data_IF_780407298323
#
_entry.id   IF_780407298323
#
_cell.length_a   1.000
_cell.length_b   1.000
_cell.length_c   1.000
_cell.angle_alpha   90.00
_cell.angle_beta   90.00
_cell.angle_gamma   90.00
#
_symmetry.space_group_name_H-M   'P 1'
#
loop_
_entity.id
_entity.type
_entity.pdbx_description
1 polymer ?
#
# COMPACT_ATOMS: atom_id res chain seq x y z
N UNK A 1 -3.33 12.54 -3.24
CA UNK A 1 -4.26 11.16 -3.58
C UNK A 1 -3.51 10.38 -4.67
N UNK A 2 -3.15 8.87 -3.82
CA UNK A 2 -2.31 8.08 -4.65
C UNK A 2 -3.20 7.50 -5.81
N UNK A 3 -4.47 7.14 -5.59
CA UNK A 3 -5.22 6.56 -6.90
C UNK A 3 -5.35 7.77 -7.86
N UNK A 4 -4.97 9.00 -7.81
CA UNK A 4 -5.34 9.97 -9.10
C UNK A 4 -4.76 9.31 -10.11
N UNK A 5 -4.24 8.12 -10.52
CA UNK A 5 -4.10 7.69 -11.86
C UNK A 5 -5.14 6.63 -12.15
N UNK A 6 -6.06 6.31 -11.22
CA UNK A 6 -6.86 5.13 -11.72
C UNK A 6 -8.18 6.17 -11.35
N UNK A 7 -8.58 6.65 -10.37
CA UNK A 7 -10.41 7.40 -9.76
C UNK A 7 -10.20 8.77 -11.00
N UNK A 8 -11.48 8.29 -11.20
CA UNK A 8 -11.74 8.96 -12.22
C UNK A 8 -12.06 9.06 -13.95
N UNK A 9 -10.89 7.60 -13.94
CA UNK A 9 -10.75 7.27 -15.51
C UNK A 9 -11.74 5.99 -15.77
N UNK A 10 -11.91 4.83 -15.44
CA UNK A 10 -12.24 3.47 -15.55
C UNK A 10 -12.80 3.18 -14.18
N UNK A 11 -12.10 3.65 -12.85
CA UNK A 11 -12.94 3.41 -11.66
C UNK A 11 -12.72 4.88 -11.44
N UNK A 12 -14.02 4.65 -10.01
CA UNK A 12 -14.52 6.53 -9.70
C UNK A 12 -15.10 7.30 -10.43
N UNK A 13 -15.62 6.93 -11.91
CA UNK A 13 -16.20 7.63 -12.33
C UNK A 13 -17.87 7.38 -12.74
N UNK A 14 -17.98 6.33 -12.28
CA UNK A 14 -19.52 5.71 -12.78
C UNK A 14 -20.69 6.56 -11.94
N UNK A 15 -21.95 6.60 -12.01
CA UNK A 15 -22.89 6.74 -11.50
C UNK A 15 -22.74 6.16 -10.03
N UNK A 16 -22.36 4.78 -10.12
CA UNK A 16 -22.30 4.14 -9.24
C UNK A 16 -21.30 4.42 -7.83
N UNK A 17 -19.66 5.41 -8.47
CA UNK A 17 -19.19 5.27 -7.85
C UNK A 17 -19.51 6.88 -6.98
N UNK A 18 -20.10 7.63 -7.45
CA UNK A 18 -20.39 8.94 -6.99
C UNK A 18 -21.68 8.33 -5.69
N UNK A 19 -22.62 7.42 -5.83
CA UNK A 19 -23.17 6.93 -4.97
C UNK A 19 -22.70 5.91 -3.88
N UNK A 20 -21.65 5.33 -4.62
CA UNK A 20 -20.47 5.05 -2.75
C UNK A 20 -20.26 6.05 -2.61
N UNK A 21 -19.40 7.01 -2.81
CA UNK A 21 -18.75 8.47 -2.09
C UNK A 21 -20.05 9.05 -1.48
N UNK A 22 -21.22 9.18 -1.76
CA UNK A 22 -22.49 9.76 -0.81
C UNK A 22 -22.68 8.67 0.02
N UNK A 23 -22.62 7.80 0.02
CA UNK A 23 -22.92 6.22 1.35
C UNK A 23 -21.72 6.57 1.87
N UNK A 24 -20.70 6.71 1.89
CA UNK A 24 -19.69 6.83 2.53
C UNK A 24 -19.64 8.52 3.48
N UNK A 25 -20.19 9.23 2.53
CA UNK A 25 -20.07 10.39 3.61
C UNK A 25 -21.75 10.70 4.36
N UNK A 26 -22.88 9.80 4.16
CA UNK A 26 -23.73 9.59 5.17
C UNK A 26 -23.41 9.14 6.48
N UNK A 27 -22.61 7.90 6.36
CA UNK A 27 -22.71 7.48 7.21
C UNK A 27 -21.97 8.32 8.72
N UNK A 28 -21.42 9.53 8.55
CA UNK A 28 -20.35 10.30 9.50
C UNK A 28 -19.99 9.66 10.26
N UNK A 29 -19.19 8.74 10.23
CA UNK A 29 -17.89 8.08 10.51
C UNK A 29 -16.28 8.47 9.49
N UNK A 30 -15.36 8.59 10.85
CA UNK A 30 -13.90 8.48 9.73
C UNK A 30 -13.47 6.92 9.49
N UNK A 31 -14.20 6.08 9.91
CA UNK A 31 -13.62 4.81 10.35
C UNK A 31 -14.75 3.64 9.95
N UNK A 32 -14.85 2.75 8.91
CA UNK A 32 -15.73 2.12 8.46
C UNK A 32 -15.33 0.93 8.07
N UNK A 33 -15.67 -0.35 8.58
CA UNK A 33 -15.57 -1.43 8.39
C UNK A 33 -15.89 -2.06 7.21
N UNK A 34 -15.58 -2.84 5.96
CA UNK A 34 -16.00 -3.84 5.01
C UNK A 34 -17.51 -4.38 5.04
N UNK A 35 -17.52 -4.92 6.18
CA UNK A 35 -18.41 -5.40 6.47
C UNK A 35 -19.82 -4.36 6.77
N UNK A 36 -19.67 -3.41 7.29
CA UNK A 36 -20.78 -2.38 7.55
C UNK A 36 -20.86 -2.20 6.13
N UNK A 37 -20.32 -1.76 5.30
CA UNK A 37 -20.54 -1.36 3.69
C UNK A 37 -21.51 -2.35 2.88
N UNK A 38 -20.41 -3.50 3.12
CA UNK A 38 -21.18 -4.35 2.77
C UNK A 38 -23.02 -4.80 2.98
N UNK A 39 -23.09 -4.97 4.77
CA UNK A 39 -24.41 -4.79 5.48
C UNK A 39 -25.36 -4.23 4.80
N UNK A 40 -24.95 -2.57 4.63
CA UNK A 40 -26.03 -1.38 4.51
C UNK A 40 -25.85 -1.40 2.68
N UNK A 41 -25.19 -2.10 2.00
CA UNK A 41 -25.22 -1.56 0.62
C UNK A 41 -25.92 -3.20 -0.16
N UNK A 42 -26.25 -3.82 0.41
CA UNK A 42 -26.63 -5.17 0.24
C UNK A 42 -25.83 -6.53 -0.56
N UNK A 43 -24.40 -6.01 -0.49
CA UNK A 43 -23.28 -6.57 -0.94
C UNK A 43 -23.58 -8.05 -0.32
N UNK A 44 -23.45 -7.70 1.24
CA UNK A 44 -23.08 -9.05 1.78
C UNK A 44 -24.00 -10.49 0.94
N UNK A 45 -24.84 -10.66 0.21
CA UNK A 45 -25.81 -10.71 -0.71
C UNK A 45 -25.00 -11.41 -1.51
N UNK A 46 -24.03 -11.14 -1.95
CA UNK A 46 -23.41 -11.72 -3.34
C UNK A 46 -22.42 -12.24 -2.95
N UNK A 47 -22.15 -12.82 -1.35
CA UNK A 47 -20.80 -13.75 -1.10
C UNK A 47 -19.84 -14.18 -1.95
N UNK A 48 -19.15 -12.69 -1.51
CA UNK A 48 -17.94 -12.81 -2.47
C UNK A 48 -17.81 -13.15 -4.00
N UNK A 49 -19.13 -13.60 -4.37
CA UNK A 49 -18.83 -13.80 -6.08
C UNK A 49 -19.40 -12.37 -6.70
N UNK A 50 -19.04 -11.71 -7.74
CA UNK A 50 -19.16 -10.20 -7.98
C UNK A 50 -19.60 -10.15 -9.42
N UNK A 51 -19.42 -11.77 -10.06
CA UNK A 51 -19.58 -11.88 -11.76
C UNK A 51 -21.24 -11.65 -12.22
N UNK A 52 -21.76 -11.69 -10.99
CA UNK A 52 -23.24 -11.14 -11.62
C UNK A 52 -24.00 -10.63 -10.54
N UNK A 53 -24.57 -9.44 -10.38
CA UNK A 53 -25.36 -8.51 -9.37
C UNK A 53 -26.66 -9.08 -9.13
N UNK A 54 -26.85 -9.83 -8.20
CA UNK A 54 -28.09 -10.17 -7.48
C UNK A 54 -29.05 -8.77 -7.06
N UNK A 55 -30.12 -8.86 -7.69
CA UNK A 55 -31.22 -7.87 -7.53
C UNK A 55 -30.64 -6.81 -6.50
N UNK A 56 -31.67 -5.56 -6.24
CA UNK A 56 -31.74 -4.45 -5.32
C UNK A 56 -30.57 -4.44 -4.41
N UNK A 57 -29.26 -4.57 -4.91
CA UNK A 57 -27.87 -3.63 -4.39
C UNK A 57 -28.59 -2.19 -4.37
N UNK A 58 -28.78 -1.63 -3.01
CA UNK A 58 -29.25 -0.11 -2.87
C UNK A 58 -28.82 -0.09 -1.14
N UNK A 59 -28.79 1.43 -0.94
CA UNK A 59 -29.18 1.86 0.44
C UNK A 59 -29.78 2.69 0.52
N UNK A 60 -30.48 3.43 1.74
CA UNK A 60 -31.51 4.15 1.94
C UNK A 60 -30.20 5.73 2.83
N UNK A 61 -30.39 6.71 2.03
CA UNK A 61 -29.71 7.83 2.54
C UNK A 61 -30.46 8.39 3.70
N UNK A 62 -29.76 9.08 4.30
CA UNK A 62 -30.21 9.77 5.86
C UNK A 62 -31.34 10.90 5.15
N UNK A 63 -31.78 11.44 4.17
CA UNK A 63 -32.51 12.24 3.61
C UNK A 63 -33.95 11.37 3.01
N UNK A 64 -33.87 10.06 3.13
CA UNK A 64 -34.61 9.10 2.76
C UNK A 64 -34.78 8.61 1.41
N UNK A 65 -33.61 8.95 0.25
CA UNK A 65 -33.59 8.70 -0.97
C UNK A 65 -32.72 7.79 -1.09
N UNK A 66 -33.23 6.23 -1.85
CA UNK A 66 -33.17 5.40 -2.19
C UNK A 66 -32.46 5.11 -3.53
N UNK A 67 -31.30 4.79 -2.95
CA UNK A 67 -29.83 4.86 -4.14
C UNK A 67 -29.00 3.61 -4.26
N UNK A 68 -29.00 2.89 -5.48
CA UNK A 68 -28.68 1.88 -5.96
C UNK A 68 -27.25 1.71 -6.86
N UNK A 69 -26.76 0.75 -6.58
CA UNK A 69 -25.75 0.22 -7.43
C UNK A 69 -26.17 -0.76 -8.54
N UNK A 70 -25.53 -0.43 -9.51
CA UNK A 70 -26.07 -1.31 -11.25
C UNK A 70 -24.99 -2.66 -10.86
N UNK A 71 -23.69 -2.51 -10.92
CA UNK A 71 -22.55 -3.87 -10.99
C UNK A 71 -22.08 -3.72 -9.56
N UNK A 72 -22.11 -5.09 -9.15
CA UNK A 72 -21.62 -5.38 -7.76
C UNK A 72 -20.00 -5.27 -8.13
N UNK A 73 -19.17 -5.23 -9.04
CA UNK A 73 -17.80 -5.66 -9.35
C UNK A 73 -17.39 -3.95 -9.72
N UNK A 74 -18.22 -2.97 -10.40
CA UNK A 74 -18.20 -1.96 -10.21
C UNK A 74 -17.77 -1.10 -8.62
N UNK A 75 -18.53 -1.36 -8.02
CA UNK A 75 -18.46 -1.06 -6.37
C UNK A 75 -17.48 -1.58 -5.77
N UNK A 76 -16.90 -2.82 -6.14
CA UNK A 76 -16.04 -3.90 -5.54
C UNK A 76 -14.33 -2.88 -6.19
N UNK A 77 -14.50 -2.35 -7.24
CA UNK A 77 -13.28 -2.10 -7.83
C UNK A 77 -12.99 -0.53 -7.19
N UNK A 78 -13.99 0.25 -6.99
CA UNK A 78 -13.78 1.27 -6.47
C UNK A 78 -13.74 1.12 -4.95
N UNK A 79 -14.38 0.11 -4.34
CA UNK A 79 -14.06 -0.14 -2.51
C UNK A 79 -12.11 -0.67 -3.02
N UNK A 80 -11.74 -1.34 -3.41
CA UNK A 80 -10.58 -1.21 -3.66
C UNK A 80 -9.55 -0.20 -3.53
N UNK A 81 -9.75 0.85 -4.77
CA UNK A 81 -9.35 1.95 -4.93
C UNK A 81 -8.91 2.65 -3.41
N UNK A 82 -10.53 2.58 -3.25
CA UNK A 82 -10.16 3.79 -1.71
C UNK A 82 -9.61 2.96 -0.77
N UNK A 83 -9.73 1.37 -0.77
CA UNK A 83 -8.72 0.47 0.22
C UNK A 83 -7.22 0.94 0.54
N UNK A 84 -6.79 1.02 -1.06
CA UNK A 84 -5.63 1.10 -1.45
C UNK A 84 -4.93 2.79 -1.17
N UNK A 85 -5.43 3.83 -1.11
CA UNK A 85 -5.80 5.08 -0.71
C UNK A 85 -5.06 5.20 0.84
N UNK A 86 -6.22 4.11 1.26
CA UNK A 86 -6.17 4.29 2.99
C UNK A 86 -4.65 3.78 3.48
N UNK A 87 -4.77 2.38 2.30
CA UNK A 87 -3.43 2.15 2.94
C UNK A 87 -1.79 2.82 2.33
N UNK A 88 -2.14 3.10 1.88
CA UNK A 88 -0.77 4.15 1.41
C UNK A 88 -0.84 5.51 1.95
N UNK A 89 -1.66 6.40 2.18
CA UNK A 89 -1.87 7.87 2.65
C UNK A 89 -2.28 7.62 4.00
N UNK A 90 -3.00 6.14 5.03
CA UNK A 90 -3.04 6.22 6.08
C UNK A 90 -5.08 6.50 6.09
N UNK A 91 -5.15 7.42 5.17
CA UNK A 91 -7.01 8.46 4.89
C UNK A 91 -7.46 8.33 3.57
N UNK A 92 -8.34 8.43 3.22
CA UNK A 92 -8.45 9.38 1.97
C UNK A 92 -9.54 10.18 2.66
N UNK A 93 -9.56 11.69 1.69
CA UNK A 93 -10.73 12.73 1.94
C UNK A 93 -11.67 12.42 0.47
N UNK A 94 -12.78 12.52 1.56
CA UNK A 94 -14.23 12.45 0.54
C UNK A 94 -14.04 13.17 -0.78
N UNK A 95 -13.84 14.72 -0.25
CA UNK A 95 -13.83 15.85 -1.21
C UNK A 95 -12.94 15.56 -2.38
N UNK A 96 -11.94 14.87 -2.21
CA UNK A 96 -10.43 14.37 -3.18
C UNK A 96 -11.62 13.20 -4.48
N UNK A 97 -12.41 12.58 -3.70
CA UNK A 97 -13.11 11.28 -4.64
C UNK A 97 -14.26 12.13 -5.39
N UNK A 98 -14.78 13.10 -4.33
CA UNK A 98 -16.01 13.63 -5.68
C UNK A 98 -16.41 15.34 -4.96
N UNK A 99 -15.65 15.87 -5.52
CA UNK A 99 -14.97 17.63 -5.37
C UNK A 99 -16.48 18.26 -5.76
N UNK A 100 -18.15 17.97 -5.59
CA UNK A 100 -18.60 18.67 -6.06
C UNK A 100 -19.64 18.69 -4.93
N UNK A 101 -19.91 17.47 -4.58
CA UNK A 101 -21.00 16.72 -3.60
C UNK A 101 -20.29 16.70 -2.09
N UNK A 102 -19.14 15.80 -2.23
CA UNK A 102 -18.76 14.82 -0.73
C UNK A 102 -18.42 16.31 0.06
N UNK A 103 -18.42 15.81 1.76
CA UNK A 103 -17.48 17.29 2.58
C UNK A 103 -16.48 16.62 2.11
N UNK A 104 -15.24 18.11 2.98
CA UNK A 104 -14.31 17.45 3.31
C UNK A 104 -14.21 16.69 4.08
N UNK A 105 -13.47 15.45 4.20
CA UNK A 105 -13.86 14.03 5.33
C UNK A 105 -13.02 13.64 5.38
N UNK A 106 -11.85 13.24 6.26
CA UNK A 106 -10.76 11.84 6.33
C UNK A 106 -11.66 10.42 6.49
N UNK A 107 -11.60 9.82 5.79
CA UNK A 107 -12.07 8.17 6.20
C UNK A 107 -11.42 7.24 6.39
N UNK A 108 -10.90 5.89 6.98
CA UNK A 108 -10.33 4.89 6.50
C UNK A 108 -11.27 3.59 6.55
N UNK A 109 -11.34 2.36 5.31
CA UNK A 109 -11.59 1.44 5.33
C UNK A 109 -10.87 0.39 6.20
N UNK A 110 -11.48 -0.31 6.94
CA UNK A 110 -10.97 -1.15 7.53
C UNK A 110 -11.30 -2.41 7.19
N UNK A 111 -10.78 -3.84 7.36
CA UNK A 111 -10.97 -5.25 6.43
C UNK A 111 -10.42 -6.16 7.49
N UNK A 112 -10.71 -7.34 7.88
CA UNK A 112 -10.43 -8.45 8.21
C UNK A 112 -9.13 -9.52 7.54
N UNK A 113 -8.40 -10.22 7.53
CA UNK A 113 -8.06 -10.87 7.08
C UNK A 113 -8.37 -11.72 6.07
N UNK A 114 -9.70 -12.19 6.48
CA UNK A 114 -10.72 -12.96 5.59
C UNK A 114 -11.58 -12.46 4.68
N UNK A 115 -11.44 -11.10 4.77
CA UNK A 115 -12.28 -10.21 3.82
C UNK A 115 -10.91 -9.80 2.99
N UNK A 116 -9.88 -9.50 3.00
CA UNK A 116 -8.73 -9.21 2.37
C UNK A 116 -8.52 -10.28 1.50
N UNK A 117 -8.08 -11.16 2.08
CA UNK A 117 -8.11 -12.51 1.15
C UNK A 117 -9.46 -12.79 0.22
N UNK A 118 -10.38 -12.27 0.41
CA UNK A 118 -11.83 -12.69 -0.35
C UNK A 118 -11.73 -12.11 -1.42
N UNK A 119 -11.55 -10.48 -1.52
CA UNK A 119 -11.67 -9.19 -2.01
C UNK A 119 -10.44 -9.66 -3.34
N UNK A 120 -9.53 -9.57 -2.59
CA UNK A 120 -7.95 -9.92 -3.54
C UNK A 120 -8.56 -11.17 -4.39
N UNK A 121 -8.93 -12.25 -3.98
CA UNK A 121 -9.20 -13.01 -5.34
C UNK A 121 -10.47 -12.84 -5.99
N UNK A 122 -11.55 -12.00 -5.53
CA UNK A 122 -12.83 -11.63 -6.60
C UNK A 122 -11.84 -10.92 -7.57
N UNK A 123 -10.80 -10.01 -7.24
CA UNK A 123 -10.65 -8.63 -7.87
C UNK A 123 -9.48 -9.45 -8.76
N UNK A 124 -8.91 -10.27 -8.64
CA UNK A 124 -7.67 -11.41 -9.73
C UNK A 124 -8.73 -12.33 -10.58
N UNK A 125 -9.57 -12.81 -10.61
CA UNK A 125 -10.69 -13.06 -11.30
C UNK A 125 -10.94 -12.33 -12.28
N UNK A 126 -11.82 -11.13 -11.74
CA UNK A 126 -12.24 -9.97 -12.57
C UNK A 126 -11.07 -9.76 -14.00
N UNK A 127 -9.70 -9.81 -13.22
CA UNK A 127 -8.51 -9.04 -14.07
C UNK A 127 -8.63 -9.96 -15.29
N UNK A 128 -8.46 -11.24 -14.93
CA UNK A 128 -8.02 -12.36 -15.42
C UNK A 128 -9.71 -13.14 -16.42
N UNK A 129 -10.80 -12.97 -16.12
CA UNK A 129 -12.06 -13.14 -16.84
C UNK A 129 -12.95 -11.80 -16.78
N UNK A 130 -12.53 -10.90 -17.06
CA UNK A 130 -13.72 -9.60 -16.96
C UNK A 130 -14.70 -10.07 -17.75
N UNK A 131 -14.50 -10.78 -18.75
CA UNK A 131 -16.08 -11.01 -20.45
C UNK A 131 -17.22 -11.97 -19.31
N UNK A 132 -16.71 -12.31 -18.46
CA UNK A 132 -17.87 -13.13 -17.37
C UNK A 132 -18.99 -12.17 -17.04
N UNK A 133 -18.44 -11.09 -16.51
CA UNK A 133 -19.08 -10.28 -15.61
C UNK A 133 -20.13 -9.55 -16.48
N UNK A 134 -21.34 -9.05 -15.73
CA UNK A 134 -22.48 -8.43 -15.71
C UNK A 134 -21.94 -6.89 -16.20
N UNK A 135 -20.71 -6.29 -16.15
CA UNK A 135 -20.25 -5.35 -16.09
C UNK A 135 -20.32 -4.67 -17.67
N UNK A 136 -19.25 -5.84 -18.54
CA UNK A 136 -19.55 -6.00 -19.72
C UNK A 136 -20.55 -5.79 -20.97
N UNK A 137 -21.96 -6.02 -20.03
CA UNK A 137 -22.81 -5.07 -21.23
C UNK A 137 -22.91 -3.60 -21.27
N UNK A 138 -22.30 -3.32 -20.45
CA UNK A 138 -22.17 -1.59 -20.45
C UNK A 138 -20.76 -0.97 -20.88
N UNK A 139 -19.94 -1.79 -20.91
CA UNK A 139 -18.52 -1.24 -21.62
C UNK A 139 -18.28 -2.13 -23.14
N UNK A 140 -17.27 -1.61 -23.38
CA UNK A 140 -16.90 -2.01 -24.90
C UNK A 140 -15.69 -3.05 -24.45
N UNK A 141 -15.20 -4.25 -25.55
CA UNK A 141 -13.93 -4.65 -25.26
C UNK A 141 -12.58 -4.36 -24.86
N UNK A 142 -12.64 -2.92 -24.97
CA UNK A 142 -11.23 -2.61 -24.92
C UNK A 142 -11.20 -1.42 -23.45
N UNK A 143 -12.81 -1.03 -23.26
CA UNK A 143 -13.15 -0.35 -22.02
C UNK A 143 -12.81 -1.43 -20.98
N UNK A 144 -13.38 -2.51 -21.07
CA UNK A 144 -13.50 -3.61 -19.97
C UNK A 144 -11.89 -4.14 -19.75
N UNK A 145 -11.46 -4.25 -20.90
CA UNK A 145 -9.84 -4.97 -20.27
C UNK A 145 -9.03 -3.89 -20.15
N UNK A 146 -9.17 -2.88 -20.41
CA UNK A 146 -8.44 -1.60 -19.69
C UNK A 146 -8.71 -1.92 -18.24
N UNK A 147 -10.24 -1.61 -17.71
CA UNK A 147 -10.40 -1.69 -16.64
C UNK A 147 -9.87 -2.95 -15.65
N UNK A 148 -9.96 -3.95 -16.26
CA UNK A 148 -9.31 -5.11 -15.95
C UNK A 148 -8.05 -5.09 -15.65
N UNK A 149 -7.02 -3.88 -16.35
CA UNK A 149 -5.75 -3.77 -15.96
C UNK A 149 -5.44 -2.93 -14.82
N UNK A 150 -6.32 -1.74 -14.85
CA UNK A 150 -6.14 -0.78 -13.77
C UNK A 150 -6.59 -1.89 -12.48
N UNK A 151 -7.91 -2.44 -12.62
CA UNK A 151 -7.88 -3.30 -11.62
C UNK A 151 -6.97 -4.44 -10.77
N UNK A 152 -6.34 -5.11 -11.97
CA UNK A 152 -5.45 -5.65 -11.35
C UNK A 152 -4.30 -4.86 -10.70
N UNK A 153 -3.91 -3.78 -11.45
CA UNK A 153 -2.78 -2.83 -10.56
C UNK A 153 -2.91 -2.57 -9.20
N UNK A 154 -4.65 -1.96 -9.00
CA UNK A 154 -4.91 -1.57 -7.59
C UNK A 154 -4.68 -3.44 -7.18
N UNK A 155 -4.90 -4.00 -7.20
CA UNK A 155 -5.09 -5.22 -6.58
C UNK A 155 -3.63 -5.55 -6.48
N UNK A 156 -2.63 -5.58 -7.57
CA UNK A 156 -1.12 -5.88 -6.56
C UNK A 156 -0.48 -4.84 -5.45
N UNK A 157 -0.94 -3.60 -6.15
CA UNK A 157 -0.36 -2.76 -4.81
C UNK A 157 -1.19 -2.85 -4.01
N UNK A 158 -2.29 -3.46 -3.35
CA UNK A 158 -3.26 -3.24 -2.25
C UNK A 158 -2.74 -4.37 -1.54
N UNK A 159 -2.57 -6.04 -2.43
CA UNK A 159 -2.35 -6.98 -1.76
C UNK A 159 -0.46 -7.61 -1.96
N UNK A 160 -0.19 -7.40 -3.07
CA UNK A 160 1.10 -7.76 -3.04
C UNK A 160 2.07 -7.02 -2.71
N UNK A 161 2.09 -5.82 -3.20
CA UNK A 161 3.05 -4.75 -2.48
C UNK A 161 2.59 -3.76 -1.34
N UNK A 162 1.40 -3.92 -1.08
CA UNK A 162 0.85 -3.27 -0.36
C UNK A 162 0.68 -4.22 1.03
N UNK A 163 0.45 -5.49 0.69
CA UNK A 163 0.91 -6.57 1.69
C UNK A 163 1.90 -6.18 2.55
N UNK A 164 2.77 -5.83 1.84
CA UNK A 164 4.57 -5.13 2.63
C UNK A 164 4.10 -3.99 3.95
N UNK A 165 2.97 -3.27 3.85
CA UNK A 165 2.83 -1.88 4.40
C UNK A 165 1.77 -2.52 5.52
N UNK A 166 1.04 -3.56 5.57
CA UNK A 166 0.07 -4.05 6.51
C UNK A 166 1.01 -5.21 7.62
N UNK A 167 2.25 -5.69 6.67
CA UNK A 167 2.95 -6.21 7.49
C UNK A 167 3.93 -5.70 8.75
N UNK A 168 4.08 -4.45 8.19
CA UNK A 168 5.32 -3.63 9.10
C UNK A 168 5.64 -4.29 10.70
N UNK A 169 6.25 -4.83 10.48
CA UNK A 169 6.68 -5.27 12.13
C UNK A 169 6.35 -4.77 13.56
N UNK A 170 6.92 -3.14 13.06
CA UNK A 170 6.28 -1.93 14.15
C UNK A 170 5.71 -1.10 12.72
N UNK A 171 4.21 -0.59 14.15
CA UNK A 171 3.48 0.42 13.36
C UNK A 171 3.64 1.49 13.23
N UNK A 172 3.50 2.51 12.39
CA UNK A 172 3.68 3.64 11.96
C UNK A 172 3.55 4.41 13.64
N UNK A 173 2.24 4.37 14.36
CA UNK A 173 2.10 4.90 15.90
C UNK A 173 3.06 4.29 16.71
N UNK A 174 3.58 3.57 16.46
CA UNK A 174 4.90 2.74 17.59
C UNK A 174 6.17 3.35 17.02
N UNK A 175 6.53 3.87 16.39
CA UNK A 175 7.46 4.62 15.81
C UNK A 175 7.61 5.74 16.80
N UNK A 176 8.90 5.69 17.14
CA UNK A 176 9.23 6.98 18.41
C UNK A 176 10.32 7.53 17.39
N UNK A 177 10.43 9.30 18.29
CA UNK A 177 11.61 9.77 16.95
C UNK A 177 13.03 10.00 18.30
N UNK A 178 13.73 8.97 17.53
CA UNK A 178 14.76 8.55 18.48
C UNK A 178 16.29 9.31 17.98
N UNK A 179 16.35 10.04 16.91
CA UNK A 179 17.15 10.78 16.28
C UNK A 179 16.75 11.90 16.04
N UNK A 180 16.59 12.91 17.25
CA UNK A 180 16.33 14.30 17.30
C UNK A 180 16.97 15.22 17.35
N UNK A 181 18.53 14.80 17.40
CA UNK A 181 19.66 15.64 17.40
C UNK A 181 20.62 15.10 16.01
N UNK A 182 19.98 14.26 14.77
CA UNK A 182 20.16 14.07 13.59
C UNK A 182 20.04 15.48 12.67
N UNK A 183 21.63 15.76 12.35
CA UNK A 183 21.39 16.58 11.04
C UNK A 183 22.10 15.94 9.61
N UNK A 184 21.69 16.30 8.62
CA UNK A 184 21.46 15.78 7.77
C UNK A 184 20.96 14.96 6.49
N UNK A 185 21.05 14.43 5.69
CA UNK A 185 19.73 13.60 5.02
C UNK A 185 19.75 12.42 5.79
N UNK A 186 18.81 11.73 5.81
CA UNK A 186 17.72 10.80 6.52
C UNK A 186 17.33 10.17 5.85
N UNK A 187 17.14 10.20 4.43
CA UNK A 187 16.77 8.97 3.84
C UNK A 187 17.89 7.77 3.66
N UNK A 188 17.53 6.52 4.03
CA UNK A 188 18.05 5.12 3.31
C UNK A 188 17.28 4.47 2.82
N UNK A 189 18.26 3.17 2.12
CA UNK A 189 17.34 1.52 2.09
C UNK A 189 17.18 0.85 3.05
N UNK A 190 16.44 -0.24 2.89
CA UNK A 190 15.95 -0.94 4.03
C UNK A 190 15.20 -2.16 3.15
N UNK A 191 15.70 -3.74 3.51
CA UNK A 191 15.15 -4.92 3.07
C UNK A 191 13.94 -5.01 3.48
N UNK A 192 12.82 -5.85 3.44
CA UNK A 192 11.79 -5.96 4.15
C UNK A 192 11.97 -7.35 5.07
N UNK A 193 13.33 -8.08 5.12
CA UNK A 193 13.52 -8.69 6.08
C UNK A 193 13.51 -7.99 7.42
N UNK A 194 14.28 -6.78 7.69
CA UNK A 194 13.35 -5.90 8.61
C UNK A 194 12.24 -5.49 8.74
N UNK A 195 12.01 -4.40 8.09
CA UNK A 195 10.47 -4.00 8.22
C UNK A 195 9.83 -5.23 8.23
N UNK A 196 9.97 -5.65 7.60
CA UNK A 196 8.13 -6.70 7.55
C UNK A 196 8.19 -7.73 8.11
N UNK A 197 9.66 -8.84 8.20
CA UNK A 197 9.78 -10.16 8.61
C UNK A 197 10.62 -9.44 10.48
N UNK A 198 10.74 -8.35 10.94
CA UNK A 198 10.70 -8.17 11.86
C UNK A 198 12.52 -8.85 12.11
N UNK A 199 13.38 -9.12 11.28
CA UNK A 199 14.95 -9.27 11.96
C UNK A 199 15.59 -8.10 12.05
N UNK A 200 16.51 -8.17 12.86
CA UNK A 200 17.60 -7.47 12.80
C UNK A 200 18.23 -6.91 12.10
N UNK A 201 19.02 -5.88 11.89
CA UNK A 201 19.96 -5.41 11.18
C UNK A 201 21.61 -6.53 11.38
N UNK A 202 22.04 -6.79 10.06
CA UNK A 202 22.90 -7.93 10.44
C UNK A 202 24.18 -7.60 9.49
N UNK A 203 23.71 -7.04 8.11
CA UNK A 203 24.82 -5.92 7.76
C UNK A 203 24.32 -5.10 7.22
N UNK A 204 24.99 -3.92 6.88
CA UNK A 204 24.87 -2.74 6.67
C UNK A 204 25.95 -2.22 6.20
N UNK A 205 26.15 -0.76 5.12
CA UNK A 205 26.75 0.06 4.23
C UNK A 205 26.41 1.37 3.97
N UNK A 206 27.74 2.09 4.08
CA UNK A 206 27.28 3.56 3.33
C UNK A 206 28.23 3.89 1.81
N UNK A 207 27.26 4.11 1.58
CA UNK A 207 27.68 4.51 -0.15
C UNK A 207 27.78 6.07 -0.16
N UNK A 208 28.14 6.57 -1.24
CA UNK A 208 28.18 8.18 -1.46
C UNK A 208 26.90 8.44 -1.83
N UNK A 209 26.45 9.28 -1.07
CA UNK A 209 24.55 9.57 -1.49
C UNK A 209 24.18 10.20 -2.91
N UNK A 210 23.32 9.81 -3.28
CA UNK A 210 23.03 9.86 -4.79
C UNK A 210 22.17 11.44 -4.91
N UNK A 211 21.43 12.09 -3.98
CA UNK A 211 20.76 13.52 -3.52
C UNK A 211 21.03 13.81 -2.24
N UNK A 212 20.75 14.87 -2.30
CA UNK A 212 20.54 15.56 -1.13
C UNK A 212 19.30 15.24 0.20
N UNK A 213 18.30 14.02 -0.19
CA UNK A 213 17.41 13.44 0.43
C UNK A 213 18.41 12.09 1.10
N UNK A 214 19.24 11.64 0.26
CA UNK A 214 19.83 9.96 0.89
C UNK A 214 21.23 10.12 1.49
N UNK A 215 20.66 9.58 2.80
CA UNK A 215 22.33 9.28 3.47
C UNK A 215 23.27 8.72 3.05
N UNK A 216 22.97 7.73 2.19
CA UNK A 216 23.67 6.74 1.63
C UNK A 216 24.16 5.39 2.26
N UNK A 217 23.22 5.69 3.70
CA UNK A 217 22.82 3.92 4.27
C UNK A 217 21.97 3.16 3.86
N UNK A 218 22.45 2.22 3.91
CA UNK A 218 21.43 0.80 3.27
C UNK A 218 21.92 -0.36 4.21
N UNK A 219 20.50 -1.40 4.48
CA UNK A 219 20.42 -1.65 5.51
C UNK A 219 19.98 -3.20 5.30
N UNK A 220 20.86 -4.37 5.71
CA UNK A 220 20.05 -5.51 5.58
C UNK A 220 20.36 -6.70 6.72
N UNK A 221 19.29 -7.71 6.34
CA UNK A 221 19.57 -8.86 7.54
C UNK A 221 20.65 -9.61 7.29
N UNK A 222 21.30 -9.40 6.47
CA UNK A 222 22.58 -10.16 6.25
C UNK A 222 22.67 -11.54 5.94
N UNK A 223 21.17 -11.95 5.55
CA UNK A 223 21.09 -13.35 4.94
C UNK A 223 20.30 -13.01 3.68
N UNK A 224 19.91 -12.35 3.43
CA UNK A 224 19.27 -12.20 1.76
C UNK A 224 20.20 -12.32 0.85
N UNK A 225 19.84 -13.96 -0.02
CA UNK A 225 20.41 -13.58 -1.46
C UNK A 225 20.97 -12.41 -2.04
N UNK A 226 21.73 -12.91 -3.46
CA UNK A 226 21.71 -11.39 -4.74
C UNK A 226 20.61 -11.25 -5.11
N UNK A 227 19.89 -12.54 -5.55
CA UNK A 227 18.48 -12.41 -6.51
C UNK A 227 17.33 -11.42 -5.35
N UNK A 228 17.68 -11.34 -4.18
CA UNK A 228 16.83 -11.01 -3.33
C UNK A 228 17.39 -9.63 -3.36
N UNK A 229 18.48 -9.31 -2.95
CA UNK A 229 18.60 -7.75 -3.52
C UNK A 229 18.92 -7.10 -4.43
N UNK A 230 18.67 -7.50 -5.66
CA UNK A 230 18.79 -6.82 -6.51
C UNK A 230 17.25 -6.60 -7.17
N UNK A 231 16.55 -7.11 -6.49
CA UNK A 231 14.91 -6.77 -6.92
C UNK A 231 14.38 -5.86 -5.98
N UNK A 232 13.77 -4.51 -6.51
CA UNK A 232 13.64 -3.67 -5.86
C UNK A 232 12.20 -3.77 -5.03
N UNK A 233 11.52 -4.31 -5.38
CA UNK A 233 10.26 -5.41 -4.59
C UNK A 233 10.19 -5.40 -3.07
N UNK A 234 11.35 -6.12 -3.34
CA UNK A 234 12.15 -6.28 -1.23
C UNK A 234 12.92 -5.43 -0.82
N UNK A 235 12.85 -4.22 -1.20
CA UNK A 235 13.82 -3.01 -0.91
C UNK A 235 12.72 -1.73 -0.42
N UNK A 236 13.00 -1.03 0.55
CA UNK A 236 11.81 0.12 0.64
C UNK A 236 12.97 1.19 1.09
N UNK A 237 12.61 2.90 0.86
CA UNK A 237 13.40 3.51 0.83
C UNK A 237 12.72 4.12 2.48
N UNK A 238 13.15 4.35 3.73
CA UNK A 238 12.79 4.71 5.06
C UNK A 238 13.33 5.88 5.46
N UNK A 239 13.01 6.29 6.59
CA UNK A 239 13.52 7.79 7.08
C UNK A 239 14.74 7.13 8.12
N UNK A 240 16.00 6.89 8.52
CA UNK A 240 17.17 6.50 9.01
C UNK A 240 15.94 6.49 10.65
N UNK A 241 15.80 7.08 11.48
CA UNK A 241 14.70 7.20 12.33
C UNK A 241 13.87 5.72 12.35
N UNK A 242 13.43 5.17 11.10
CA UNK A 242 12.45 4.84 10.96
C UNK A 242 13.45 3.18 11.66
N UNK A 243 14.18 2.49 10.93
CA UNK A 243 15.13 1.96 10.81
C UNK A 243 15.98 1.60 12.48
N UNK A 244 16.25 2.85 13.03
CA UNK A 244 16.78 2.75 14.56
C UNK A 244 15.54 1.91 15.46
N UNK A 245 14.64 2.42 15.14
CA UNK A 245 13.24 1.86 15.69
C UNK A 245 12.83 0.27 15.51
N UNK A 246 13.40 -0.08 14.64
CA UNK A 246 13.60 -1.83 14.28
C UNK A 246 15.12 -2.27 14.75
N UNK A 247 15.96 -1.25 14.74
CA UNK A 247 17.31 -1.97 15.30
C UNK A 247 18.31 -0.91 16.11
N UNK A 248 17.90 -0.68 17.54
CA UNK A 248 18.70 0.73 17.91
C UNK A 248 19.97 0.53 17.89
N UNK A 249 20.72 -0.58 17.45
CA UNK A 249 22.39 -0.32 17.64
C UNK A 249 23.09 0.40 16.62
N UNK A 250 22.53 0.45 15.26
CA UNK A 250 22.62 1.17 14.30
C UNK A 250 22.27 2.92 14.22
N UNK A 251 22.27 3.07 15.68
CA UNK A 251 22.44 4.59 15.80
C UNK A 251 23.52 5.26 16.02
N UNK A 252 24.32 4.16 16.91
CA UNK A 252 25.81 4.41 16.66
C UNK A 252 27.20 4.37 15.74
N UNK A 253 26.11 3.67 14.46
CA UNK A 253 27.20 3.58 13.28
C UNK A 253 26.95 4.87 12.62
N UNK A 254 25.46 5.33 12.69
CA UNK A 254 25.22 6.68 11.37
C UNK A 254 26.09 8.12 11.12
N UNK A 255 26.78 8.23 11.95
CA UNK A 255 27.96 9.03 11.74
C UNK A 255 29.42 8.95 10.73
N UNK A 256 29.26 7.32 10.94
CA UNK A 256 30.28 6.87 10.07
C UNK A 256 30.53 7.19 8.70
N UNK A 257 31.53 8.33 8.04
CA UNK A 257 31.68 8.59 6.54
C UNK A 257 31.81 7.48 5.71
N UNK A 258 31.06 8.01 4.32
CA UNK A 258 31.15 6.68 3.31
C UNK A 258 32.29 6.94 2.81
N UNK A 259 32.27 5.64 2.49
CA UNK A 259 32.16 4.57 2.13
C UNK A 259 32.93 3.62 3.38
N UNK A 260 31.76 3.20 3.91
CA UNK A 260 31.97 1.96 4.48
C UNK A 260 30.90 0.87 4.78
N UNK A 261 31.57 -0.16 5.54
CA UNK A 261 30.83 -1.05 5.56
C UNK A 261 30.80 -2.33 7.12
N UNK A 262 29.48 -2.92 7.55
CA UNK A 262 30.07 -3.45 8.91
C UNK A 262 28.71 -4.41 8.73
N UNK A 263 29.57 -5.58 9.63
CA UNK A 263 28.61 -6.83 9.80
C UNK A 263 28.58 -7.71 11.47
N UNK A 264 27.18 -7.34 11.68
CA UNK A 264 26.86 -7.77 13.00
C UNK A 264 27.41 -9.67 13.20
N UNK A 265 28.48 -9.35 13.96
CA UNK A 265 28.95 -10.50 14.37
C UNK A 265 28.37 -11.65 15.25
N UNK A 266 29.06 -13.26 15.19
CA UNK A 266 27.82 -14.03 16.45
C UNK A 266 27.60 -13.79 18.09
N UNK A 267 28.29 -12.66 18.46
CA UNK A 267 27.50 -11.59 19.60
C UNK A 267 26.98 -10.67 19.56
N UNK A 268 26.55 -10.29 18.42
CA UNK A 268 25.29 -9.37 18.28
C UNK A 268 26.40 -7.82 17.87
N UNK A 269 27.50 -7.61 17.83
CA UNK A 269 28.12 -6.50 17.91
C UNK A 269 28.73 -6.33 16.42
N UNK A 270 28.45 -5.24 16.02
CA UNK A 270 29.13 -4.43 14.48
C UNK A 270 30.09 -4.40 14.46
N UNK A 271 30.72 -5.43 13.42
CA UNK A 271 32.54 -5.35 13.53
C UNK A 271 32.66 -4.32 12.00
N UNK A 272 33.25 -3.52 11.85
CA UNK A 272 33.36 -2.44 10.37
C UNK A 272 34.32 -3.59 9.73
N UNK A 273 33.96 -4.38 8.04
CA UNK A 273 34.04 -4.65 7.04
C UNK A 273 35.24 -3.71 6.60
N UNK A 274 36.71 -3.79 6.50
CA UNK A 274 37.70 -3.48 5.57
C UNK A 274 37.52 -4.08 4.14
N UNK A 275 37.85 -2.94 3.45
CA UNK A 275 38.04 -3.38 2.11
C UNK A 275 39.15 -3.64 1.91
N UNK A 276 39.65 -5.35 1.83
CA UNK A 276 41.01 -5.85 1.48
C UNK A 276 40.69 -5.99 0.05
N UNK A 277 41.84 -5.24 -0.90
CA UNK A 277 41.67 -4.86 -2.00
C UNK A 277 41.07 -3.86 -2.92
N UNK A 278 41.72 -2.93 -3.24
CA UNK A 278 41.71 -1.54 -4.30
C UNK A 278 41.83 -2.32 -5.63
N UNK A 279 40.47 -2.78 -6.01
CA UNK A 279 40.50 -2.80 -7.28
C UNK A 279 39.96 -1.53 -8.04
N UNK A 280 40.59 -0.43 -9.26
CA UNK A 280 40.63 0.73 -9.78
C UNK A 280 39.44 0.27 -10.97
N UNK A 281 39.29 1.34 -11.04
CA UNK A 281 38.51 1.81 -12.86
C UNK A 281 38.33 0.80 -13.29
N UNK A 282 36.99 0.45 -13.65
CA UNK A 282 36.74 0.49 -15.54
C UNK A 282 35.04 0.55 -15.24
N UNK A 283 34.71 1.49 -15.46
CA UNK A 283 33.56 1.58 -16.80
C UNK A 283 33.60 0.74 -18.34
N UNK A 284 33.28 0.66 -19.00
CA UNK A 284 32.90 0.40 -20.42
C UNK A 284 31.79 1.09 -20.83
#
# INVERSE_FOLDING_TARGET
MYISQYWGNLIGCSAGSLNLVAFLADLKKEEISLSEIFAKTGLVRQNFDFSHTVEYLEFTHSNGDKIDFHFAIDVIADLAAIMLECCINGSVNLYDLDSYNAPSRHIRITATADEHEAMNKALSDFAKNPQKYDLCQMLTNDEIRLMAIDVEDIRADLYEKSGLISNYHIKAEDIKDLLKDYEGADGCLASHRITVEGFKVGYCYREKADDAWDSGWRFCAGDESDAYINDPSYLGIYKLNTICNYDTDIINLLQTPAPCAFLRDANGIFVQIKDEDGIDNKEP
#
